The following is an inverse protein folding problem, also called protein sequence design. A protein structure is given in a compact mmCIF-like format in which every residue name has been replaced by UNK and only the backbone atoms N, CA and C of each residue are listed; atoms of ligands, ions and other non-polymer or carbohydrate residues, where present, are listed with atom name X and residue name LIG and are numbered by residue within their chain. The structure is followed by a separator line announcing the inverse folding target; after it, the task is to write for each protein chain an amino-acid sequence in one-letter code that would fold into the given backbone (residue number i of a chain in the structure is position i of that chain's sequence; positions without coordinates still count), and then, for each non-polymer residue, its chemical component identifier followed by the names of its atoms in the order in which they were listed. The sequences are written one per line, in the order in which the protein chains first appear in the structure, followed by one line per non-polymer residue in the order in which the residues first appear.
data_IF_969406996653
#
_entry.id   IF_969406996653
#
_cell.length_a   1.000
_cell.length_b   1.000
_cell.length_c   1.000
_cell.angle_alpha   90.00
_cell.angle_beta   90.00
_cell.angle_gamma   90.00
#
_symmetry.space_group_name_H-M   'P 1'
#
loop_
_entity.id
_entity.type
_entity.pdbx_description
1 polymer ?
#
# COMPACT_ATOMS: atom_id res chain seq x y z
N UNK A 1 -4.98 -16.12 4.09
CA UNK A 1 -5.82 -15.15 4.43
C UNK A 1 -5.92 -14.36 5.49
N UNK A 2 -6.14 -13.04 4.87
CA UNK A 2 -6.14 -11.60 5.83
C UNK A 2 -7.00 -12.17 6.78
N UNK A 3 -6.44 -11.50 8.03
CA UNK A 3 -7.01 -11.94 9.06
C UNK A 3 -7.35 -10.34 9.87
N UNK A 4 -8.63 -10.20 10.51
CA UNK A 4 -8.98 -9.47 11.44
C UNK A 4 -8.47 -9.03 12.73
N UNK A 5 -8.20 -7.62 12.93
CA UNK A 5 -7.31 -7.61 14.07
C UNK A 5 -7.46 -6.49 14.39
N UNK A 6 -7.27 -6.11 15.62
CA UNK A 6 -7.56 -4.83 16.37
C UNK A 6 -5.54 -4.14 15.98
N UNK A 7 -5.23 -3.20 15.99
CA UNK A 7 -4.15 -2.59 15.42
C UNK A 7 -2.96 -2.27 17.40
N UNK A 8 -3.96 -2.24 18.45
CA UNK A 8 -3.78 -2.49 19.92
C UNK A 8 -3.06 -3.91 19.68
N UNK A 9 -3.61 -4.68 19.21
CA UNK A 9 -3.54 -6.31 19.24
C UNK A 9 -2.37 -6.34 18.59
N UNK A 10 -2.19 -6.04 17.28
CA UNK A 10 -1.12 -6.69 16.56
C UNK A 10 0.60 -5.71 17.10
N UNK A 11 0.30 -4.42 17.85
CA UNK A 11 1.33 -4.16 17.97
C UNK A 11 1.73 -4.65 19.21
N UNK A 12 0.99 -5.15 20.38
CA UNK A 12 1.02 -5.85 21.35
C UNK A 12 2.19 -7.77 20.85
N UNK A 13 1.26 -8.28 20.02
CA UNK A 13 1.78 -9.34 19.47
C UNK A 13 3.34 -9.22 18.28
N UNK A 14 3.79 -8.03 18.15
CA UNK A 14 4.43 -7.98 16.82
C UNK A 14 5.38 -7.03 17.52
N UNK A 15 7.03 -6.80 17.91
CA UNK A 15 7.63 -5.69 17.37
C UNK A 15 8.04 -5.38 15.95
N UNK A 16 7.03 -3.83 15.70
CA UNK A 16 7.43 -3.45 14.46
C UNK A 16 7.40 -2.09 14.62
N UNK A 17 8.21 -1.16 13.48
CA UNK A 17 8.70 -0.05 13.46
C UNK A 17 7.84 0.04 12.06
N UNK A 18 7.17 1.41 12.59
CA UNK A 18 6.92 1.88 10.86
C UNK A 18 7.61 2.33 10.01
N UNK A 19 7.38 2.08 8.70
CA UNK A 19 8.52 2.72 7.89
C UNK A 19 8.31 4.16 7.38
N UNK A 20 7.51 5.20 7.81
CA UNK A 20 7.04 6.29 7.18
C UNK A 20 6.26 6.59 9.42
N UNK A 21 6.48 8.14 9.19
CA UNK A 21 6.27 8.60 10.43
C UNK A 21 4.92 8.83 9.94
N UNK A 22 3.89 8.24 10.89
CA UNK A 22 2.53 8.21 10.79
C UNK A 22 1.70 9.09 12.15
N UNK A 23 0.64 9.98 11.93
CA UNK A 23 0.31 10.73 12.71
C UNK A 23 -0.68 10.17 13.88
N UNK A 24 -0.59 10.61 14.97
CA UNK A 24 -1.86 10.09 16.03
C UNK A 24 -3.09 9.34 15.32
N UNK A 25 -3.64 8.26 15.93
CA UNK A 25 -4.73 7.48 15.40
C UNK A 25 -4.56 6.87 13.88
N UNK A 26 -3.18 7.13 13.80
CA UNK A 26 -3.22 6.09 12.42
C UNK A 26 -2.02 4.96 12.21
N UNK A 27 -2.20 3.86 11.61
CA UNK A 27 -3.74 3.38 11.25
C UNK A 27 -4.40 3.47 11.91
N UNK A 28 -5.79 3.13 11.44
CA UNK A 28 -7.15 3.09 11.99
C UNK A 28 -7.01 1.77 13.06
N UNK A 29 -7.75 1.50 14.16
CA UNK A 29 -7.83 0.39 15.39
C UNK A 29 -8.60 -0.75 14.55
N UNK A 30 -9.21 -0.67 13.87
CA UNK A 30 -9.51 -1.66 13.07
C UNK A 30 -8.98 -2.15 11.60
N UNK A 31 -8.28 -3.12 11.86
CA UNK A 31 -7.14 -3.43 10.89
C UNK A 31 -7.38 -4.77 9.98
N UNK A 32 -6.35 -5.28 9.02
CA UNK A 32 -6.76 -6.67 8.19
C UNK A 32 -4.92 -6.66 8.67
N UNK A 33 -4.56 -7.64 8.95
CA UNK A 33 -3.12 -8.75 8.89
C UNK A 33 -3.27 -9.79 7.75
N UNK A 34 -2.07 -9.38 7.08
CA UNK A 34 -1.46 -10.54 5.84
C UNK A 34 -0.63 -11.60 6.34
N UNK A 35 -1.25 -12.69 5.98
CA UNK A 35 -0.79 -14.17 6.34
C UNK A 35 -0.28 -14.71 4.51
N UNK A 36 1.21 -13.92 3.97
CA UNK A 36 1.98 -14.27 2.84
C UNK A 36 0.53 -13.85 1.57
N UNK A 37 -0.31 -12.91 1.46
CA UNK A 37 -0.96 -12.75 0.14
C UNK A 37 -0.34 -11.89 -1.00
N UNK A 38 -0.68 -12.58 -1.82
CA UNK A 38 -0.24 -11.45 -3.12
C UNK A 38 -1.11 -10.36 -3.23
N UNK A 39 -0.45 -9.41 -3.19
CA UNK A 39 -1.07 -7.92 -3.90
C UNK A 39 -0.28 -7.13 -5.33
N UNK A 40 -0.78 -6.19 -5.70
CA UNK A 40 0.12 -5.53 -6.55
C UNK A 40 0.27 -3.87 -6.65
N UNK A 41 0.62 -3.42 -6.88
CA UNK A 41 0.99 -1.92 -6.76
C UNK A 41 1.62 -1.23 -7.77
N UNK A 42 1.26 -0.59 -8.12
CA UNK A 42 1.47 0.42 -9.57
C UNK A 42 2.62 1.20 -9.06
N UNK A 43 3.95 1.27 -10.06
CA UNK A 43 4.67 1.98 -10.17
C UNK A 43 5.04 3.16 -11.09
N UNK A 44 5.65 4.05 -10.72
CA UNK A 44 6.27 5.36 -11.65
C UNK A 44 6.80 5.06 -12.56
N UNK A 45 7.86 3.74 -13.01
CA UNK A 45 8.26 3.40 -13.96
C UNK A 45 8.12 2.20 -14.64
N UNK A 46 8.32 1.95 -15.70
CA UNK A 46 7.62 0.85 -16.18
C UNK A 46 8.62 -0.49 -15.93
N UNK A 47 9.72 0.24 -15.87
CA UNK A 47 11.17 -1.09 -15.40
C UNK A 47 11.81 -1.09 -14.29
N UNK A 48 11.40 -0.28 -13.27
CA UNK A 48 12.21 0.29 -12.55
C UNK A 48 11.47 0.88 -11.31
N UNK A 49 12.04 0.16 -9.78
CA UNK A 49 11.27 0.54 -8.84
C UNK A 49 12.07 1.91 -7.94
N UNK A 50 11.26 2.82 -7.53
CA UNK A 50 12.20 3.89 -7.46
C UNK A 50 11.51 4.21 -5.55
N UNK A 51 12.54 4.93 -5.16
CA UNK A 51 12.22 4.80 -3.31
C UNK A 51 10.83 5.80 -3.67
N UNK A 52 10.16 6.77 -4.43
CA UNK A 52 9.05 7.21 -4.61
C UNK A 52 8.16 6.26 -4.32
N UNK A 53 8.61 4.89 -4.81
CA UNK A 53 7.20 4.16 -4.87
C UNK A 53 6.99 3.27 -3.58
N UNK A 54 7.47 3.88 -2.67
CA UNK A 54 7.50 3.48 -0.89
C UNK A 54 6.70 4.58 0.12
N UNK A 55 7.16 5.94 -1.01
CA UNK A 55 6.06 6.77 -0.36
C UNK A 55 4.82 7.23 -0.06
N UNK A 56 4.38 7.44 0.76
CA UNK A 56 2.53 7.52 0.90
C UNK A 56 2.21 9.07 0.75
N UNK A 57 1.25 9.44 0.25
CA UNK A 57 0.84 11.02 -0.30
C UNK A 57 1.38 12.13 0.13
N UNK A 58 1.55 11.95 1.99
CA UNK A 58 1.61 12.98 2.83
C UNK A 58 3.49 13.03 2.86
N UNK A 59 4.47 12.21 2.26
CA UNK A 59 5.32 12.34 2.08
C UNK A 59 5.54 12.90 0.77
N UNK A 60 4.81 12.55 -0.30
CA UNK A 60 5.54 12.64 -1.45
C UNK A 60 4.41 14.37 -1.92
N UNK A 61 3.69 14.57 -1.20
CA UNK A 61 3.26 16.09 -1.16
C UNK A 61 2.99 16.63 0.18
N UNK A 62 3.70 17.09 0.51
CA UNK A 62 3.48 18.03 2.23
C UNK A 62 2.66 18.64 2.29
N UNK A 63 2.40 19.85 1.19
CA UNK A 63 2.21 21.02 1.26
C UNK A 63 0.19 20.74 1.13
N UNK A 64 0.24 19.59 0.89
CA UNK A 64 -1.39 19.33 0.63
C UNK A 64 -2.21 19.28 2.20
N UNK A 65 -3.13 19.60 2.49
CA UNK A 65 -4.53 19.35 2.70
C UNK A 65 -5.20 18.07 3.34
N UNK A 66 -4.57 17.36 3.79
CA UNK A 66 -5.37 15.57 3.99
C UNK A 66 -5.96 16.18 5.75
N UNK A 67 -7.62 15.67 5.54
CA UNK A 67 -8.41 16.15 6.78
C UNK A 67 -9.35 14.36 6.67
N UNK A 68 -9.72 14.29 8.39
CA UNK A 68 -10.23 12.87 8.74
C UNK A 68 -9.67 12.15 8.08
N UNK A 69 -10.71 10.79 7.52
CA UNK A 69 -9.84 9.57 6.54
C UNK A 69 -9.04 9.58 5.64
N UNK A 70 -8.95 10.61 5.03
CA UNK A 70 -8.46 11.49 3.69
C UNK A 70 -6.57 10.99 4.20
N UNK A 71 -6.53 11.73 5.45
CA UNK A 71 -5.27 11.72 6.05
C UNK A 71 -4.98 10.64 6.54
N UNK A 72 -5.45 9.52 7.09
CA UNK A 72 -5.34 8.38 7.36
C UNK A 72 -4.66 7.26 6.11
N UNK A 73 -6.12 7.51 5.35
CA UNK A 73 -5.43 6.57 3.97
C UNK A 73 -4.10 7.38 3.36
N UNK A 74 -3.89 8.83 3.66
CA UNK A 74 -3.04 9.68 2.63
C UNK A 74 -1.51 8.36 3.16
N UNK A 75 -1.21 8.42 4.47
CA UNK A 75 -0.41 7.99 4.76
C UNK A 75 0.12 6.63 4.84
N UNK A 76 -0.87 5.42 3.71
CA UNK A 76 -0.07 4.56 3.43
C UNK A 76 -0.48 4.07 2.43
N UNK A 77 0.46 2.86 1.24
CA UNK A 77 0.66 2.88 0.38
C UNK A 77 -1.22 2.24 -0.58
N UNK A 78 -1.25 2.92 -2.00
CA UNK A 78 -2.40 1.88 -2.49
C UNK A 78 -1.91 0.59 -3.03
N UNK A 79 -2.83 -0.59 -2.98
CA UNK A 79 -2.03 -1.88 -3.40
C UNK A 79 -3.78 -2.46 -3.68
N UNK A 80 -3.87 -3.71 -4.90
CA UNK A 80 -4.19 -3.87 -4.99
C UNK A 80 -4.48 -5.46 -5.21
N UNK A 81 -5.44 -6.43 -5.10
CA UNK A 81 -5.84 -8.10 -5.22
C UNK A 81 -5.49 -7.99 -6.87
N UNK A 82 -6.13 -7.00 -7.32
CA UNK A 82 -6.41 -7.56 -8.93
C UNK A 82 -4.88 -6.62 -9.35
N UNK A 83 -4.58 -7.54 -10.28
CA UNK A 83 -2.73 -7.96 -11.21
C UNK A 83 -3.61 -7.30 -12.56
N UNK A 84 -4.45 -6.79 -12.82
CA UNK A 84 -4.82 -6.22 -14.35
C UNK A 84 -4.34 -4.90 -14.39
N UNK A 85 -3.26 -4.49 -15.20
CA UNK A 85 -2.58 -2.75 -15.41
C UNK A 85 -3.60 -2.36 -15.90
N UNK A 86 -4.72 -3.02 -17.21
CA UNK A 86 -5.30 -1.64 -18.13
C UNK A 86 -6.45 -1.17 -16.82
N UNK A 87 -7.18 -2.54 -16.20
CA UNK A 87 -8.15 -2.27 -15.22
C UNK A 87 -7.78 -0.99 -14.36
N UNK A 88 -6.28 -1.34 -13.55
CA UNK A 88 -6.09 -0.43 -12.47
C UNK A 88 -5.68 1.02 -13.54
N UNK A 89 -5.14 1.30 -14.33
CA UNK A 89 -4.75 2.39 -14.89
C UNK A 89 -5.69 3.04 -15.79
N UNK A 90 -7.34 2.91 -15.79
CA UNK A 90 -8.05 3.13 -17.09
C UNK A 90 -8.74 4.27 -16.32
N UNK A 91 -8.61 5.23 -15.38
CA UNK A 91 -8.39 6.48 -14.81
C UNK A 91 -7.20 7.56 -15.70
N UNK A 92 -7.86 8.66 -16.28
CA UNK A 92 -6.87 8.87 -17.27
C UNK A 92 -5.59 9.76 -16.34
N UNK A 93 -5.74 9.91 -14.93
CA UNK A 93 -4.85 10.79 -14.20
C UNK A 93 -4.26 9.77 -13.20
N UNK A 94 -4.53 8.22 -13.44
CA UNK A 94 -3.57 7.28 -12.96
C UNK A 94 -2.72 6.74 -14.29
N UNK A 95 -3.70 6.66 -15.11
CA UNK A 95 -2.50 5.83 -16.49
C UNK A 95 -1.87 7.24 -16.82
N UNK A 96 -1.61 8.63 -16.57
CA UNK A 96 -0.20 9.59 -17.31
C UNK A 96 0.29 9.13 -15.89
N UNK A 97 -0.17 8.94 -14.72
CA UNK A 97 0.91 9.29 -13.74
C UNK A 97 1.54 7.69 -13.50
N UNK A 98 0.68 6.00 -13.36
CA UNK A 98 1.98 5.26 -13.39
C UNK A 98 1.89 4.38 -15.07
N UNK A 99 3.31 4.11 -14.79
CA UNK A 99 3.42 3.59 -16.11
C UNK A 99 3.96 1.91 -15.59
N UNK A 100 4.15 1.14 -14.51
CA UNK A 100 4.49 -0.18 -14.54
C UNK A 100 3.67 -0.54 -13.37
N UNK A 101 4.12 -1.81 -12.94
CA UNK A 101 3.33 -3.01 -12.21
C UNK A 101 4.04 -3.46 -11.09
N UNK A 102 3.86 -3.78 -9.88
CA UNK A 102 4.69 -4.86 -8.86
C UNK A 102 4.07 -6.24 -8.60
N UNK A 103 4.51 -6.73 -8.73
CA UNK A 103 3.83 -8.07 -7.51
C UNK A 103 4.72 -7.86 -6.26
N UNK A 104 4.11 -8.20 -5.10
CA UNK A 104 4.51 -7.95 -3.49
C UNK A 104 3.68 -8.68 -2.75
N UNK A 105 4.00 -9.57 -2.17
CA UNK A 105 4.00 -10.74 -1.12
C UNK A 105 4.11 -10.22 0.44
N UNK A 106 3.27 -10.09 1.52
CA UNK A 106 2.71 -9.44 2.70
C UNK A 106 2.81 -10.76 3.62
N UNK A 107 4.11 -10.52 4.38
CA UNK A 107 4.09 -11.45 5.48
C UNK A 107 3.39 -10.55 6.61
N UNK A 108 2.84 -11.06 8.02
CA UNK A 108 2.42 -10.91 9.04
C UNK A 108 2.84 -9.62 9.63
N UNK A 109 4.20 -9.46 9.00
CA UNK A 109 5.23 -8.45 9.88
C UNK A 109 5.22 -7.04 9.41
N UNK A 110 4.34 -7.17 7.86
CA UNK A 110 5.26 -6.19 7.24
C UNK A 110 4.15 -5.49 6.96
N UNK A 111 3.32 -5.10 7.56
CA UNK A 111 2.40 -3.90 8.24
C UNK A 111 0.73 -4.65 8.35
N UNK A 112 -0.26 -3.56 8.07
CA UNK A 112 -1.51 -3.73 8.31
C UNK A 112 -2.62 -3.61 7.10
N UNK A 113 -3.37 -3.93 7.07
CA UNK A 113 -4.27 -3.21 5.33
C UNK A 113 -5.70 -3.17 6.14
N UNK A 114 -6.17 -1.98 5.49
CA UNK A 114 -7.43 -1.93 5.52
C UNK A 114 -8.21 -1.61 4.08
N UNK A 115 -9.75 -2.50 3.57
CA UNK A 115 -9.96 -2.37 2.63
C UNK A 115 -10.65 -0.95 2.19
N UNK A 116 -10.18 0.18 1.20
CA UNK A 116 -10.55 1.72 1.28
C UNK A 116 -10.64 1.90 -0.21
N UNK A 117 -11.76 2.50 -0.86
CA UNK A 117 -12.17 3.33 -1.87
C UNK A 117 -13.65 2.28 -1.89
N UNK A 118 -14.23 2.24 -3.52
CA UNK A 118 -15.47 1.98 -4.16
C UNK A 118 -15.14 0.27 -4.31
N UNK A 119 -13.56 0.22 -4.70
CA UNK A 119 -13.19 -1.39 -5.16
C UNK A 119 -12.79 -2.00 -3.65
N UNK A 120 -13.71 -3.44 -4.19
CA UNK A 120 -13.75 -4.51 -3.02
C UNK A 120 -12.39 -5.15 -2.41
N UNK A 121 -11.48 -4.79 -3.99
CA UNK A 121 -10.05 -5.27 -4.21
C UNK A 121 -9.09 -4.44 -3.87
N UNK A 122 -9.37 -2.86 -3.23
CA UNK A 122 -8.46 -2.07 -3.12
C UNK A 122 -8.10 -2.05 -1.64
N UNK A 123 -7.04 -1.66 -1.24
CA UNK A 123 -6.68 -1.99 0.26
C UNK A 123 -5.07 -0.47 0.09
N UNK A 124 -5.33 0.00 1.65
CA UNK A 124 -3.95 0.90 2.30
C UNK A 124 -3.53 0.06 3.10
N UNK A 125 -2.21 0.19 2.49
CA UNK A 125 -1.13 -0.72 3.30
C UNK A 125 -0.31 0.38 4.13
N UNK A 126 -0.53 0.17 5.43
CA UNK A 126 0.40 0.72 6.30
C UNK A 126 1.72 0.06 6.29
N UNK A 127 3.25 0.66 5.75
CA UNK A 127 4.26 -0.63 5.81
C UNK A 127 4.99 -0.46 6.68
N UNK A 128 5.48 -1.10 7.38
CA UNK A 128 6.65 -1.57 8.39
C UNK A 128 8.09 -1.91 8.08
N UNK A 129 9.09 -1.33 8.59
CA UNK A 129 10.68 -1.85 7.98
C UNK A 129 10.78 -3.11 8.34
N UNK A 130 9.54 -4.06 8.23
CA UNK A 130 10.30 -5.52 7.76
C UNK A 130 9.62 -6.08 7.00
N UNK A 131 9.59 -5.22 5.82
CA UNK A 131 9.26 -5.07 4.14
C UNK A 131 10.15 -5.01 3.67
N UNK A 132 10.98 -6.07 2.82
CA UNK A 132 11.93 -5.96 1.93
C UNK A 132 11.62 -5.70 1.02
N UNK A 133 11.46 -4.35 0.48
CA UNK A 133 11.05 -3.31 -0.49
C UNK A 133 11.83 -4.46 -2.21
N UNK A 134 13.18 -4.85 -1.98
CA UNK A 134 13.85 -5.70 -2.82
C UNK A 134 12.89 -6.46 -3.34
N UNK A 135 12.13 -7.42 -2.53
CA UNK A 135 11.34 -8.48 -2.93
C UNK A 135 9.93 -8.14 -3.63
N UNK A 136 9.92 -6.90 -4.10
CA UNK A 136 8.97 -6.92 -5.39
C UNK A 136 9.18 -6.59 -6.31
N UNK A 137 8.62 -7.65 -7.39
CA UNK A 137 8.61 -8.11 -8.37
C UNK A 137 7.81 -7.41 -9.28
N UNK A 138 8.96 -6.93 -10.93
CA UNK A 138 8.00 -5.86 -11.87
C UNK A 138 7.25 -6.98 -12.47
N UNK A 139 6.35 -6.94 -13.11
CA UNK A 139 5.36 -7.41 -13.44
C UNK A 139 5.61 -6.76 -15.37
N UNK A 140 5.98 -7.88 -16.11
CA UNK A 140 5.39 -7.58 -18.19
C UNK A 140 4.44 -7.04 -18.06
N UNK A 141 3.71 -5.56 -18.01
CA UNK A 141 3.01 -5.16 -18.65
C UNK A 141 2.75 -4.99 -20.01
N UNK A 142 3.54 -5.39 -20.95
CA UNK A 142 3.35 -5.24 -21.95
C UNK A 142 2.19 -5.19 -23.19
N UNK A 143 1.69 -6.24 -22.58
CA UNK A 143 0.10 -6.48 -23.68
C UNK A 143 -1.07 -6.13 -23.03
N UNK A 144 -0.72 -5.52 -21.54
CA UNK A 144 -1.75 -4.71 -21.10
C UNK A 144 -2.23 -3.78 -21.79
#
# INVERSE_FOLDING_TARGET
MLKEDTLTHYKEAHQIEWANTLPENCPPEEILVPEDEEFYQLLLNKDQIVDEDWKPYTELYPNKKYVGDQLIMANGLSISKNDNFKELTKFPHIKKRFKGLAKIKLNPTDGVLKQTGSDDMHYTWWRTTSFDNKSAEIINNEEA
#
